data_IF_557177606337
#
_entry.id   IF_557177606337
#
_cell.length_a   1.000
_cell.length_b   1.000
_cell.length_c   1.000
_cell.angle_alpha   90.00
_cell.angle_beta   90.00
_cell.angle_gamma   90.00
#
_symmetry.space_group_name_H-M   'P 1'
#
loop_
_entity.id
_entity.type
_entity.pdbx_description
1 polymer ?
#
# COMPACT_ATOMS: atom_id res chain seq x y z
N UNK A 1 10.08 5.20 11.42
CA UNK A 1 9.92 6.89 11.06
C UNK A 1 8.75 7.18 11.64
N UNK A 2 9.14 8.02 12.65
CA UNK A 2 8.11 9.20 13.11
C UNK A 2 7.90 10.23 12.74
N UNK A 3 6.43 10.82 13.36
CA UNK A 3 6.13 11.97 13.04
C UNK A 3 5.77 12.30 11.50
N UNK A 4 4.84 13.50 11.19
CA UNK A 4 4.11 13.67 9.90
C UNK A 4 5.47 14.19 8.81
N UNK A 5 6.10 13.16 7.97
CA UNK A 5 6.52 13.65 7.10
C UNK A 5 6.33 13.34 5.59
N UNK A 6 6.87 14.40 4.83
CA UNK A 6 7.02 14.27 3.09
C UNK A 6 7.79 13.14 2.75
N UNK A 7 7.60 12.54 2.72
CA UNK A 7 8.48 11.45 1.95
C UNK A 7 8.63 11.24 0.16
N UNK A 8 9.22 11.46 -0.72
CA UNK A 8 9.59 11.01 -1.67
C UNK A 8 10.25 9.76 -2.15
N UNK A 9 10.76 8.93 -2.33
CA UNK A 9 10.76 7.66 -2.83
C UNK A 9 10.62 7.39 -4.20
N UNK A 10 12.01 7.32 -5.04
CA UNK A 10 12.04 6.82 -6.39
C UNK A 10 12.90 5.67 -6.63
N UNK A 11 12.94 5.16 -5.14
CA UNK A 11 13.66 3.69 -5.63
C UNK A 11 12.93 2.80 -5.28
N UNK A 12 12.38 2.40 -6.71
CA UNK A 12 11.93 0.74 -7.19
C UNK A 12 12.37 -0.32 -6.26
N UNK A 13 11.46 -1.34 -5.78
CA UNK A 13 12.26 -2.50 -5.04
C UNK A 13 12.74 -2.01 -3.72
N UNK A 14 12.37 -0.85 -3.19
CA UNK A 14 12.88 -0.51 -1.16
C UNK A 14 12.82 -1.60 -0.63
N UNK A 15 13.40 -1.50 0.26
CA UNK A 15 13.38 -2.54 1.49
C UNK A 15 12.92 -2.08 2.75
N UNK A 16 11.68 -1.97 3.26
CA UNK A 16 11.33 -1.29 4.24
C UNK A 16 10.44 -2.57 5.14
N UNK A 17 10.63 -3.81 5.14
CA UNK A 17 9.57 -4.84 5.81
C UNK A 17 10.11 -4.90 7.05
N UNK A 18 9.32 -4.75 7.93
CA UNK A 18 9.22 -5.18 9.39
C UNK A 18 9.91 -3.30 10.06
N UNK A 19 9.47 -1.95 9.25
CA UNK A 19 8.99 -1.08 9.22
C UNK A 19 8.29 -0.49 10.32
N UNK A 20 8.43 0.38 11.13
CA UNK A 20 6.95 1.64 11.84
C UNK A 20 7.06 2.71 11.59
N UNK A 21 6.13 2.86 11.18
CA UNK A 21 5.62 4.15 10.29
C UNK A 21 4.51 5.18 11.11
N UNK A 22 4.97 6.50 11.39
CA UNK A 22 3.62 6.86 12.38
C UNK A 22 4.21 8.20 11.89
N UNK A 23 2.62 8.77 11.27
CA UNK A 23 2.23 9.32 10.88
C UNK A 23 3.41 10.12 9.36
N UNK A 24 3.48 9.34 8.36
CA UNK A 24 4.33 9.86 7.45
C UNK A 24 3.34 9.98 6.21
N UNK A 25 3.52 10.57 5.43
CA UNK A 25 3.27 11.00 4.15
C UNK A 25 4.26 10.47 3.17
N UNK A 26 3.53 9.66 2.30
CA UNK A 26 4.48 9.50 1.15
C UNK A 26 3.61 9.83 -0.08
N UNK A 27 3.93 10.76 -0.68
CA UNK A 27 3.56 11.96 -1.62
C UNK A 27 4.85 11.52 -2.84
N UNK A 28 3.74 11.25 -4.31
CA UNK A 28 3.86 10.90 -5.81
C UNK A 28 5.56 10.63 -5.52
N UNK A 29 5.67 8.84 -4.84
CA UNK A 29 6.71 8.18 -4.29
C UNK A 29 6.12 6.84 -5.50
N UNK A 30 7.49 6.62 -6.18
CA UNK A 30 7.47 4.97 -6.90
C UNK A 30 8.26 3.70 -5.67
N UNK A 31 6.85 3.48 -5.63
CA UNK A 31 7.24 2.08 -4.36
C UNK A 31 7.15 0.66 -4.94
N UNK A 32 7.21 0.65 -6.12
CA UNK A 32 6.71 -0.60 -6.97
C UNK A 32 7.58 -1.31 -6.74
N UNK A 33 7.37 -2.98 -6.67
CA UNK A 33 8.20 -3.67 -6.11
C UNK A 33 8.80 -3.95 -4.88
N UNK A 34 8.32 -2.41 -3.95
CA UNK A 34 8.92 -2.27 -2.56
C UNK A 34 8.63 -3.72 -2.08
N UNK A 35 9.44 -3.79 -0.53
CA UNK A 35 9.23 -4.74 0.30
C UNK A 35 8.65 -3.66 1.84
N UNK A 36 7.01 -4.00 1.76
CA UNK A 36 6.38 -3.19 3.23
C UNK A 36 6.04 -4.55 4.45
N UNK A 37 6.62 -5.71 4.00
CA UNK A 37 5.87 -6.55 4.96
C UNK A 37 6.32 -6.73 6.12
N UNK A 38 5.41 -6.99 6.97
CA UNK A 38 5.29 -7.14 8.60
C UNK A 38 5.34 -5.37 8.76
N UNK A 39 4.97 -4.92 8.53
CA UNK A 39 5.65 -3.24 8.90
C UNK A 39 4.32 -2.58 9.56
N UNK A 40 4.22 -2.15 10.30
CA UNK A 40 2.91 -1.23 10.47
C UNK A 40 3.03 0.47 10.25
N UNK A 41 1.52 0.62 10.05
CA UNK A 41 1.28 2.00 9.44
C UNK A 41 0.38 2.30 9.77
N UNK A 42 0.99 3.21 10.96
CA UNK A 42 0.16 4.34 12.06
C UNK A 42 0.02 5.37 11.09
N UNK A 43 -1.32 6.38 10.84
CA UNK A 43 -1.19 7.00 10.39
C UNK A 43 -0.46 7.59 9.16
N UNK A 44 -0.44 6.55 8.52
CA UNK A 44 0.06 6.55 6.98
C UNK A 44 -0.42 7.04 6.07
N UNK A 45 -0.20 7.79 5.30
CA UNK A 45 -0.62 8.00 4.14
C UNK A 45 0.04 8.05 2.26
N UNK A 46 -0.43 7.44 1.35
CA UNK A 46 0.13 7.25 0.30
C UNK A 46 -0.87 8.41 -0.81
N UNK A 47 -0.16 8.92 -1.28
CA UNK A 47 -0.53 10.10 -2.38
C UNK A 47 -0.11 9.82 -3.05
N UNK A 48 -0.76 9.51 -4.67
CA UNK A 48 -0.49 9.93 -6.06
C UNK A 48 1.03 9.12 -6.09
N UNK A 49 1.23 7.70 -5.09
CA UNK A 49 1.80 6.70 -5.50
C UNK A 49 1.82 5.65 -6.01
N UNK A 50 2.65 5.06 -6.84
CA UNK A 50 2.74 3.61 -7.46
C UNK A 50 3.13 2.84 -6.45
N UNK A 51 2.38 1.84 -6.19
CA UNK A 51 2.58 0.73 -5.83
C UNK A 51 2.31 -0.59 -6.31
N UNK A 52 2.82 -0.71 -7.56
CA UNK A 52 3.05 -1.66 -8.45
C UNK A 52 3.59 -2.90 -8.00
N UNK A 53 3.08 -4.06 -7.84
CA UNK A 53 3.69 -5.42 -7.35
C UNK A 53 4.48 -5.33 -5.99
N UNK A 54 4.07 -4.19 -5.27
CA UNK A 54 4.41 -3.70 -3.48
C UNK A 54 3.80 -5.20 -2.76
N UNK A 55 4.54 -5.62 -2.09
CA UNK A 55 4.42 -6.72 -1.05
C UNK A 55 3.94 -6.08 0.48
N UNK A 56 2.63 -6.43 0.49
CA UNK A 56 2.14 -5.84 1.51
C UNK A 56 1.85 -7.00 2.46
N UNK A 57 2.27 -7.94 2.69
CA UNK A 57 1.47 -9.30 3.30
C UNK A 57 1.82 -9.04 4.57
N UNK A 58 0.88 -9.62 6.01
CA UNK A 58 1.02 -9.09 6.89
C UNK A 58 1.23 -7.65 7.29
N UNK A 59 1.10 -6.77 6.67
CA UNK A 59 0.55 -5.33 6.91
C UNK A 59 -0.46 -4.61 6.76
N UNK A 60 -1.19 -5.00 7.99
CA UNK A 60 -2.51 -3.89 8.30
C UNK A 60 -2.59 -2.83 7.35
N UNK A 61 -3.74 -2.44 6.35
CA UNK A 61 -4.50 -1.68 5.72
C UNK A 61 -5.19 -0.63 6.45
N UNK A 62 -5.85 -1.49 7.63
CA UNK A 62 -6.90 -0.60 7.84
C UNK A 62 -7.33 1.13 7.71
N UNK A 63 -8.04 1.81 7.44
CA UNK A 63 -7.98 3.20 7.33
C UNK A 63 -7.06 4.22 6.77
N UNK A 64 -6.27 3.37 5.86
CA UNK A 64 -5.72 4.40 4.77
C UNK A 64 -6.52 4.29 3.41
N UNK A 65 -6.08 5.54 2.99
CA UNK A 65 -6.64 5.38 1.95
C UNK A 65 -5.63 5.55 0.59
N UNK A 66 -6.05 5.01 -0.22
CA UNK A 66 -5.54 4.32 -1.57
C UNK A 66 -5.96 4.94 -2.79
N UNK A 67 -7.27 5.66 -2.81
CA UNK A 67 -7.75 5.62 -3.88
C UNK A 67 -7.18 6.36 -5.21
N UNK A 68 -5.87 7.60 -4.62
CA UNK A 68 -5.24 8.22 -5.34
C UNK A 68 -3.93 6.92 -5.96
N UNK A 69 -3.84 6.05 -5.96
CA UNK A 69 -2.74 5.47 -5.97
C UNK A 69 -2.95 4.15 -7.24
N UNK A 70 -1.56 3.93 -7.10
CA UNK A 70 -1.90 2.57 -8.52
C UNK A 70 -1.32 1.36 -7.61
N UNK A 71 -2.45 0.39 -7.56
CA UNK A 71 -2.10 -0.74 -6.76
C UNK A 71 -2.22 -1.95 -7.34
N UNK A 72 -1.69 -1.69 -8.92
CA UNK A 72 -2.02 -2.87 -10.06
C UNK A 72 -0.84 -4.00 -9.21
N UNK A 73 -1.27 -5.05 -8.85
CA UNK A 73 -0.53 -6.25 -9.01
C UNK A 73 0.33 -6.17 -7.42
N UNK A 74 -0.16 -5.79 -6.78
CA UNK A 74 0.08 -5.30 -5.33
C UNK A 74 -0.10 -6.97 -4.76
N UNK A 75 0.70 -7.04 -3.35
CA UNK A 75 0.57 -8.74 -3.34
C UNK A 75 0.24 -8.35 -1.25
N UNK A 76 -0.86 -9.03 -1.55
CA UNK A 76 -1.91 -8.72 -0.23
C UNK A 76 -2.17 -9.91 0.04
N UNK A 77 -3.09 -10.18 0.75
CA UNK A 77 -4.45 -11.61 0.88
C UNK A 77 -5.10 -10.47 1.99
N UNK A 78 -6.63 -11.10 2.44
CA UNK A 78 -7.88 -10.66 2.59
C UNK A 78 -7.88 -10.50 3.89
N UNK A 79 -6.98 -10.44 4.88
CA UNK A 79 -6.79 -9.84 6.36
C UNK A 79 -6.20 -8.65 6.10
N UNK A 80 -5.02 -8.23 5.55
CA UNK A 80 -4.51 -6.65 5.16
C UNK A 80 -5.67 -5.54 4.62
N UNK A 81 -6.51 -6.07 3.91
CA UNK A 81 -7.24 -5.59 3.20
C UNK A 81 -8.36 -4.87 4.20
N UNK A 82 -8.62 -5.52 5.08
CA UNK A 82 -9.70 -5.25 5.83
C UNK A 82 -9.65 -3.27 6.33
N UNK A 83 -10.43 -2.65 6.21
CA UNK A 83 -11.04 -1.56 6.24
C UNK A 83 -9.54 -0.62 5.59
N UNK A 84 -9.49 -1.09 4.46
CA UNK A 84 -8.61 -0.22 3.22
C UNK A 84 -9.68 0.61 2.84
N UNK A 85 -8.99 1.71 2.39
CA UNK A 85 -9.74 2.76 1.15
C UNK A 85 -9.32 2.75 -0.16
N UNK A 86 -10.46 2.51 -0.76
CA UNK A 86 -10.26 1.93 -2.38
C UNK A 86 -11.11 2.37 -3.64
N UNK A 87 -11.21 2.41 -4.33
CA UNK A 87 -11.96 3.26 -5.41
C UNK A 87 -12.88 1.55 -6.01
N UNK A 88 -13.73 1.71 -6.78
CA UNK A 88 -14.78 0.41 -7.47
C UNK A 88 -13.52 -0.19 -8.59
N UNK A 89 -12.46 0.67 -8.98
CA UNK A 89 -11.96 -0.12 -9.78
C UNK A 89 -10.68 -0.64 -9.27
N UNK A 90 -10.28 0.03 -8.22
CA UNK A 90 -9.46 -0.60 -7.28
C UNK A 90 -9.66 -1.80 -6.86
N UNK A 91 -10.81 -1.93 -6.43
CA UNK A 91 -11.77 -2.84 -5.49
C UNK A 91 -11.46 -4.12 -6.85
N UNK A 92 -12.16 -3.79 -8.02
CA UNK A 92 -12.14 -5.30 -9.02
C UNK A 92 -10.89 -5.66 -9.23
N UNK A 93 -9.73 -4.53 -9.33
CA UNK A 93 -8.40 -5.32 -9.21
C UNK A 93 -7.96 -6.05 -7.57
N UNK A 94 -8.20 -5.35 -7.19
CA UNK A 94 -8.07 -7.00 -6.20
C UNK A 94 -8.85 -7.96 -6.02
N UNK A 95 -10.08 -7.56 -6.10
CA UNK A 95 -10.64 -8.90 -6.33
C UNK A 95 -9.72 -10.13 -7.32
N UNK A 96 -9.71 -9.79 -8.42
CA UNK A 96 -8.72 -10.25 -9.67
C UNK A 96 -7.39 -11.23 -8.94
N UNK A 97 -7.04 -10.12 -8.41
CA UNK A 97 -5.50 -10.55 -7.68
C UNK A 97 -6.15 -11.97 -6.63
N UNK A 98 -7.06 -11.79 -5.78
CA UNK A 98 -7.62 -13.03 -5.15
C UNK A 98 -7.72 -13.83 -5.02
N UNK A 99 -8.56 -14.01 -6.73
CA UNK A 99 -8.78 -15.15 -7.99
C UNK A 99 -10.64 -14.81 -7.53
N UNK A 100 -11.04 -14.10 -7.34
CA UNK A 100 -12.09 -13.49 -7.75
C UNK A 100 -12.69 -13.33 -9.20
N UNK A 101 -13.67 -13.98 -9.70
CA UNK A 101 -13.84 -13.70 -10.92
C UNK A 101 -15.14 -12.40 -11.06
N UNK A 102 -15.43 -11.29 -11.79
CA UNK A 102 -16.08 -10.57 -11.83
C UNK A 102 -16.52 -10.81 -13.33
N UNK A 103 -18.16 -10.90 -13.07
CA UNK A 103 -18.62 -10.77 -14.61
C UNK A 103 -19.74 -9.50 -15.09
#
# INVERSE_FOLDING_TARGET
IRRQRQMCIRDRMAAFSRAKCKEVLFSECDLSHSNLQESKLMKTRFENCRLRGTELLHTPLKGIDFTSDDLEGIRVTIPELRGAIVTMEQASELAKLLGVEIR
#
